data_IF_522941073834
#
_entry.id   IF_522941073834
#
_cell.length_a   1.000
_cell.length_b   1.000
_cell.length_c   1.000
_cell.angle_alpha   90.00
_cell.angle_beta   90.00
_cell.angle_gamma   90.00
#
_symmetry.space_group_name_H-M   'P 1'
#
loop_
_entity.id
_entity.type
_entity.pdbx_description
1 polymer ?
#
# COMPACT_ATOMS: atom_id res chain seq x y z
N UNK A 1 -21.68 6.65 25.37
CA UNK A 1 -21.83 6.43 23.70
C UNK A 1 -20.97 5.31 23.79
N UNK A 2 -21.49 4.01 22.44
CA UNK A 2 -20.58 3.04 22.18
C UNK A 2 -20.08 3.44 20.84
N UNK A 3 -19.38 3.82 20.77
CA UNK A 3 -18.27 4.03 19.51
C UNK A 3 -18.51 2.83 18.28
N UNK A 4 -19.16 2.99 17.85
CA UNK A 4 -18.99 2.02 16.66
C UNK A 4 -17.70 1.54 16.12
N UNK A 5 -17.40 0.85 16.21
CA UNK A 5 -15.72 0.51 16.24
C UNK A 5 -15.29 0.25 14.05
N UNK A 6 -17.02 -0.35 13.63
CA UNK A 6 -16.42 -0.39 12.25
C UNK A 6 -16.72 0.99 11.13
N UNK A 7 -16.86 1.85 12.06
CA UNK A 7 -17.26 3.61 11.91
C UNK A 7 -16.43 4.12 12.12
N UNK A 8 -15.78 3.88 13.28
CA UNK A 8 -13.97 3.85 13.43
C UNK A 8 -13.06 3.92 12.52
N UNK A 9 -13.07 2.47 12.37
CA UNK A 9 -11.91 1.93 11.42
C UNK A 9 -12.05 2.34 9.77
N UNK A 10 -12.99 2.55 9.43
CA UNK A 10 -13.79 3.59 8.10
C UNK A 10 -12.97 5.10 8.07
N UNK A 11 -13.28 5.28 9.08
CA UNK A 11 -12.91 7.33 9.62
C UNK A 11 -11.40 6.86 9.27
N UNK A 12 -10.88 6.16 9.79
CA UNK A 12 -9.11 6.11 10.54
C UNK A 12 -8.67 6.10 9.09
N UNK A 13 -9.52 4.75 7.95
CA UNK A 13 -8.84 4.52 6.72
C UNK A 13 -8.89 5.79 5.85
N UNK A 14 -10.01 6.18 6.00
CA UNK A 14 -10.14 7.96 5.12
C UNK A 14 -9.33 8.72 5.44
N UNK A 15 -8.96 9.04 6.77
CA UNK A 15 -8.23 10.28 7.44
C UNK A 15 -6.77 9.72 6.88
N UNK A 16 -6.26 8.37 6.63
CA UNK A 16 -5.06 8.16 6.20
C UNK A 16 -4.69 8.11 4.52
N UNK A 17 -5.75 7.90 4.13
CA UNK A 17 -5.97 8.31 2.65
C UNK A 17 -6.09 9.76 2.21
N UNK A 18 -6.77 10.30 2.95
CA UNK A 18 -6.30 11.98 2.99
C UNK A 18 -5.06 12.63 3.31
N UNK A 19 -3.67 11.64 3.58
CA UNK A 19 -3.05 11.98 3.96
C UNK A 19 -2.00 11.74 2.75
N UNK A 20 -2.45 10.95 1.72
CA UNK A 20 -1.72 10.69 1.16
C UNK A 20 -2.17 11.11 -0.62
N UNK A 21 -3.51 11.25 -0.48
CA UNK A 21 -3.72 12.20 -1.76
C UNK A 21 -3.90 13.33 -2.70
N UNK A 22 -3.46 14.06 -1.58
CA UNK A 22 -2.55 15.43 -2.54
C UNK A 22 -1.02 15.21 -2.93
N UNK A 23 -0.76 14.28 -2.19
CA UNK A 23 0.91 14.34 -2.51
C UNK A 23 1.02 13.25 -3.62
N UNK A 24 -0.24 12.24 -3.64
CA UNK A 24 -0.05 11.42 -5.04
C UNK A 24 -0.23 12.24 -6.27
N UNK A 25 -1.65 12.99 -5.78
CA UNK A 25 -1.98 13.72 -7.08
C UNK A 25 -0.94 14.94 -7.55
N UNK A 26 -0.19 15.32 -6.78
CA UNK A 26 1.11 16.61 -7.10
C UNK A 26 2.04 15.66 -8.02
N UNK A 27 1.83 14.11 -8.23
CA UNK A 27 2.63 13.45 -9.04
C UNK A 27 1.92 12.58 -10.19
N UNK A 28 0.54 13.49 -10.08
CA UNK A 28 -0.40 12.77 -11.33
C UNK A 28 -0.82 11.74 -11.29
N UNK A 29 -0.81 11.00 -9.89
CA UNK A 29 -1.13 9.25 -9.76
C UNK A 29 -2.55 9.44 -8.34
N UNK A 30 -2.64 8.07 -7.80
CA UNK A 30 -3.44 8.11 -7.14
C UNK A 30 -3.19 7.60 -5.82
N UNK A 31 -3.36 7.72 -4.84
CA UNK A 31 -2.90 7.20 -3.28
C UNK A 31 -2.24 5.67 -3.75
N UNK A 32 -3.16 4.78 -4.25
CA UNK A 32 -3.14 2.99 -4.39
C UNK A 32 -2.01 3.05 -5.41
N UNK A 33 -1.74 3.83 -6.59
CA UNK A 33 -0.87 4.06 -7.24
C UNK A 33 0.37 4.06 -6.72
N UNK A 34 0.68 5.28 -6.16
CA UNK A 34 1.91 5.31 -5.27
C UNK A 34 2.24 4.44 -4.38
N UNK A 35 1.42 3.88 -3.47
CA UNK A 35 1.82 2.42 -2.96
C UNK A 35 2.58 1.63 -3.31
N UNK A 36 1.27 1.21 -4.93
CA UNK A 36 2.10 0.14 -5.58
C UNK A 36 3.57 0.33 -6.35
N UNK A 37 4.08 1.36 -6.50
CA UNK A 37 5.51 2.00 -6.71
C UNK A 37 5.89 1.72 -5.36
N UNK A 38 5.97 2.21 -4.24
CA UNK A 38 6.46 2.29 -2.86
C UNK A 38 7.13 0.53 -2.54
N UNK A 39 5.94 -0.37 -3.08
CA UNK A 39 6.09 -1.47 -3.23
C UNK A 39 7.42 -2.45 -3.90
N UNK A 40 7.21 -1.40 -4.92
CA UNK A 40 7.98 -2.13 -6.65
C UNK A 40 10.03 -1.42 -6.26
N UNK A 41 9.68 -0.09 -5.11
CA UNK A 41 10.53 0.51 -4.83
C UNK A 41 11.44 -0.78 -3.30
N UNK A 42 10.72 -1.85 -2.91
CA UNK A 42 11.35 -2.89 -1.86
C UNK A 42 12.30 -3.60 -2.79
N UNK A 43 11.14 -4.01 -3.02
CA UNK A 43 11.90 -5.41 -4.88
C UNK A 43 11.27 -4.94 -6.24
N UNK A 44 12.11 -4.51 -6.96
CA UNK A 44 11.68 -4.73 -8.52
C UNK A 44 10.98 -5.66 -8.92
N UNK A 45 10.52 -5.93 -10.03
CA UNK A 45 10.42 -7.14 -10.81
C UNK A 45 9.38 -7.97 -10.16
N UNK A 46 8.66 -7.41 -9.01
CA UNK A 46 7.17 -8.18 -8.61
C UNK A 46 6.75 -8.98 -9.41
N UNK A 47 5.92 -10.05 -9.23
CA UNK A 47 4.69 -10.61 -10.03
C UNK A 47 3.60 -9.73 -9.53
N UNK A 48 2.44 -9.29 -11.15
CA UNK A 48 1.16 -8.42 -10.67
C UNK A 48 0.32 -9.14 -9.57
N UNK A 49 0.50 -10.23 -9.59
CA UNK A 49 -0.15 -10.55 -8.06
C UNK A 49 0.36 -10.39 -6.96
N UNK A 50 1.40 -10.87 -6.79
CA UNK A 50 2.39 -10.61 -5.26
C UNK A 50 1.82 -9.02 -4.97
N UNK A 51 2.20 -8.16 -5.91
CA UNK A 51 1.76 -6.44 -5.82
C UNK A 51 0.21 -6.35 -5.35
N UNK A 52 -0.46 -7.31 -6.06
CA UNK A 52 -2.14 -6.82 -5.53
C UNK A 52 -2.26 -7.07 -4.23
N UNK A 53 -1.56 -8.47 -3.83
CA UNK A 53 -1.92 -8.95 -2.74
C UNK A 53 -1.36 -8.00 -1.68
N UNK A 54 0.45 -7.52 -1.99
CA UNK A 54 0.72 -6.42 -0.81
C UNK A 54 0.11 -5.11 -0.86
N UNK A 55 -0.34 -4.47 -1.93
CA UNK A 55 -1.80 -3.78 -1.99
C UNK A 55 -2.93 -3.99 -1.36
N UNK A 56 -3.28 -5.13 -0.92
CA UNK A 56 -4.46 -4.94 -0.21
C UNK A 56 -5.80 -5.13 -1.55
N UNK A 57 -5.27 -5.27 -2.91
CA UNK A 57 -6.36 -5.51 -3.80
C UNK A 57 -6.64 -6.47 -4.46
N UNK A 58 -7.80 -6.62 -5.16
CA UNK A 58 -8.25 -8.08 -5.81
C UNK A 58 -7.63 -7.96 -7.23
N UNK A 59 -7.03 -9.22 -7.75
CA UNK A 59 -7.24 -8.61 -9.48
C UNK A 59 -7.72 -8.06 -10.28
N UNK A 60 -8.74 -8.42 -10.09
CA UNK A 60 -9.53 -7.52 -11.14
C UNK A 60 -9.04 -6.23 -11.09
N UNK A 61 -9.91 -5.72 -9.94
CA UNK A 61 -8.96 -3.71 -9.50
C UNK A 61 -7.95 -3.48 -9.98
N UNK A 62 -6.62 -4.32 -9.95
CA UNK A 62 -5.87 -4.03 -10.05
C UNK A 62 -4.70 -3.90 -11.82
N UNK A 63 -5.35 -4.82 -12.46
CA UNK A 63 -4.93 -4.61 -14.13
C UNK A 63 -5.38 -3.48 -14.64
N UNK A 64 -6.24 -2.66 -14.02
CA UNK A 64 -6.59 -1.59 -14.52
C UNK A 64 -5.29 -0.13 -14.14
N UNK A 65 -5.42 -0.59 -12.71
CA UNK A 65 -4.54 0.57 -12.09
C UNK A 65 -2.94 0.17 -12.37
N UNK A 66 -2.86 -0.77 -13.21
CA UNK A 66 -1.29 -1.26 -13.78
C UNK A 66 -1.35 -0.68 -15.22
N UNK A 67 -2.11 -0.94 -16.02
CA UNK A 67 -2.85 -0.19 -17.11
C UNK A 67 -2.19 1.34 -17.05
N UNK A 68 -3.04 2.25 -16.18
CA UNK A 68 -2.39 3.51 -15.97
C UNK A 68 -1.00 4.36 -15.49
N UNK A 69 -0.29 2.70 -14.90
CA UNK A 69 0.72 3.38 -14.11
C UNK A 69 1.80 3.10 -15.42
N UNK A 70 1.64 2.21 -16.31
CA UNK A 70 2.39 1.86 -17.90
C UNK A 70 1.74 2.82 -18.70
N UNK A 71 0.92 3.42 -18.38
CA UNK A 71 0.11 4.47 -19.52
C UNK A 71 1.29 5.81 -19.18
N UNK A 72 1.00 5.74 -18.17
CA UNK A 72 1.81 7.14 -16.84
C UNK A 72 3.39 7.26 -17.72
N UNK A 73 4.00 6.12 -17.94
CA UNK A 73 5.29 5.67 -18.15
C UNK A 73 6.21 5.74 -16.99
N UNK A 74 5.95 4.82 -15.91
CA UNK A 74 6.24 4.26 -14.53
C UNK A 74 6.56 3.29 -14.79
N UNK A 75 5.96 2.02 -15.10
CA UNK A 75 6.19 0.80 -15.08
C UNK A 75 6.26 0.38 -16.57
N UNK A 76 6.69 -0.93 -16.48
CA UNK A 76 6.47 -1.67 -17.15
C UNK A 76 6.32 -3.42 -17.25
N UNK A 77 5.77 -4.18 -17.91
CA UNK A 77 5.55 -5.60 -17.73
C UNK A 77 6.27 -6.39 -18.43
N UNK A 78 6.97 -7.74 -17.92
CA UNK A 78 7.70 -8.64 -18.82
C UNK A 78 6.65 -9.91 -18.50
N UNK A 79 6.51 -10.61 -19.31
CA UNK A 79 6.66 -12.18 -19.39
C UNK A 79 7.41 -12.72 -18.41
N UNK A 80 6.95 -13.84 -17.12
CA UNK A 80 7.90 -14.55 -16.66
C UNK A 80 8.34 -15.74 -17.23
N UNK A 81 10.18 -15.50 -17.67
CA UNK A 81 10.80 -16.70 -18.23
C UNK A 81 10.56 -18.09 -17.60
N UNK A 82 10.44 -18.32 -16.21
CA UNK A 82 10.10 -19.43 -15.70
C UNK A 82 8.41 -19.64 -15.47
N UNK A 83 7.39 -18.89 -15.43
CA UNK A 83 6.23 -19.63 -15.54
C UNK A 83 5.24 -18.20 -16.34
N UNK A 84 5.33 -18.48 -17.83
CA UNK A 84 4.51 -17.59 -19.11
C UNK A 84 3.34 -17.27 -18.09
N UNK A 85 2.29 -18.50 -17.47
CA UNK A 85 1.42 -17.33 -16.92
C UNK A 85 1.17 -16.11 -16.11
N UNK A 86 2.60 -16.23 -15.46
CA UNK A 86 2.57 -14.82 -14.60
C UNK A 86 3.26 -13.80 -15.45
N UNK A 87 3.06 -12.32 -14.93
CA UNK A 87 3.40 -11.31 -15.60
C UNK A 87 4.28 -10.72 -14.05
N UNK A 88 5.44 -9.91 -15.03
CA UNK A 88 6.20 -9.10 -13.91
C UNK A 88 6.66 -7.33 -14.43
N UNK A 89 6.08 -7.17 -13.34
CA UNK A 89 6.16 -5.80 -13.12
C UNK A 89 7.42 -5.39 -12.80
N UNK A 90 7.56 -3.79 -13.30
CA UNK A 90 9.06 -3.73 -13.41
C UNK A 90 9.53 -2.08 -13.51
N UNK A 91 10.01 -1.22 -12.82
CA UNK A 91 9.88 0.37 -12.61
C UNK A 91 10.59 0.75 -13.94
N UNK A 92 10.39 1.36 -14.91
CA UNK A 92 10.96 2.45 -15.72
C UNK A 92 11.95 3.66 -14.99
N UNK A 93 13.00 4.06 -15.47
CA UNK A 93 13.77 5.40 -15.34
C UNK A 93 12.96 6.53 -14.78
N UNK A 94 11.90 6.76 -14.94
CA UNK A 94 10.74 7.32 -14.71
C UNK A 94 10.27 7.16 -13.09
N UNK A 95 9.36 6.06 -13.14
CA UNK A 95 9.26 5.49 -12.11
C UNK A 95 10.31 5.51 -10.76
N UNK A 96 11.27 5.12 -11.26
CA UNK A 96 12.76 4.77 -10.46
C UNK A 96 13.02 6.31 -9.86
N UNK A 97 12.54 6.99 -10.91
CA UNK A 97 13.01 9.11 -10.00
C UNK A 97 12.11 9.41 -9.42
N UNK A 98 10.95 8.49 -8.90
CA UNK A 98 9.72 9.60 -8.03
C UNK A 98 10.68 8.97 -6.31
N UNK A 99 11.12 7.32 -6.48
CA UNK A 99 11.51 6.73 -5.48
C UNK A 99 12.19 7.86 -4.16
N UNK A 100 12.58 8.94 -4.05
CA UNK A 100 13.04 9.39 -2.99
C UNK A 100 11.91 10.15 -2.60
N UNK A 101 10.84 11.16 -3.79
CA UNK A 101 10.00 11.37 -2.77
C UNK A 101 8.77 10.79 -2.40
N UNK A 102 8.74 9.73 -3.04
CA UNK A 102 7.49 8.63 -2.61
C UNK A 102 8.40 7.91 -1.25
N UNK A 103 9.36 7.47 -1.71
CA UNK A 103 9.59 6.96 0.10
C UNK A 103 9.54 8.09 1.00
N UNK A 104 10.51 9.05 1.29
CA UNK A 104 10.12 10.24 1.99
C UNK A 104 8.84 10.63 2.39
N UNK A 105 8.14 10.50 1.45
CA UNK A 105 6.24 10.78 2.18
C UNK A 105 5.90 9.64 2.87
N UNK A 106 6.34 8.33 2.84
CA UNK A 106 5.56 7.44 3.62
C UNK A 106 6.21 7.67 4.20
N UNK A 107 7.75 7.95 4.73
CA UNK A 107 8.25 7.61 6.03
C UNK A 107 7.73 8.81 6.77
N UNK A 108 7.03 9.87 6.37
CA UNK A 108 6.99 11.15 6.86
C UNK A 108 5.52 10.86 7.58
N UNK A 109 4.67 10.28 6.59
CA UNK A 109 3.42 9.65 6.81
C UNK A 109 3.34 8.67 7.82
N UNK A 110 4.32 7.72 8.21
CA UNK A 110 4.00 6.58 8.70
C UNK A 110 4.73 7.22 10.48
N UNK A 111 5.64 7.66 9.99
CA UNK A 111 5.97 8.44 11.41
C UNK A 111 4.72 9.19 12.01
N UNK A 112 4.25 9.92 11.30
CA UNK A 112 3.31 10.46 11.67
C UNK A 112 1.33 9.62 12.44
N UNK A 113 1.58 8.91 11.96
CA UNK A 113 0.48 7.73 12.16
C UNK A 113 1.24 7.19 13.66
N UNK A 114 2.09 7.03 13.18
CA UNK A 114 2.76 5.68 14.59
C UNK A 114 2.57 7.25 15.78
N UNK A 115 3.52 8.35 15.68
CA UNK A 115 3.04 8.96 16.88
C UNK A 115 2.04 9.36 17.29
N UNK A 116 0.95 9.23 16.84
CA UNK A 116 -0.67 10.10 16.76
C UNK A 116 -1.04 8.72 17.37
N UNK A 117 -0.85 7.33 17.12
CA UNK A 117 -1.10 6.43 17.92
C UNK A 117 -0.16 6.00 18.98
N UNK A 118 0.72 6.18 19.06
CA UNK A 118 1.42 6.19 20.55
C UNK A 118 0.82 7.16 21.52
N UNK A 119 0.32 8.31 21.47
CA UNK A 119 -0.04 9.57 21.77
C UNK A 119 -1.25 8.78 22.51
N UNK A 120 -2.31 8.21 21.57
CA UNK A 120 -3.42 7.54 22.19
C UNK A 120 -3.64 6.82 23.13
N UNK A 121 -2.87 5.58 22.41
CA UNK A 121 -2.66 4.13 23.38
C UNK A 121 -1.71 4.17 24.68
N UNK A 122 -0.66 5.35 24.67
CA UNK A 122 0.17 5.17 25.69
C UNK A 122 1.36 4.37 25.62
N UNK A 123 1.49 3.91 24.53
CA UNK A 123 2.30 2.57 24.48
C UNK A 123 2.91 2.90 23.27
N UNK A 124 4.41 2.30 23.23
CA UNK A 124 5.32 2.70 21.22
C UNK A 124 4.75 1.57 20.69
N UNK A 125 4.21 1.35 19.44
CA UNK A 125 3.78 0.61 18.68
C UNK A 125 5.12 0.34 17.76
N UNK A 126 5.49 -1.06 17.90
CA UNK A 126 6.51 -1.80 17.39
C UNK A 126 5.42 -2.17 16.16
N UNK A 127 6.51 -1.68 15.15
CA UNK A 127 5.99 -1.59 13.79
C UNK A 127 5.33 -3.19 13.33
N UNK A 128 6.19 -4.15 13.48
CA UNK A 128 5.94 -5.42 13.27
C UNK A 128 4.36 -6.11 14.65
N UNK A 129 4.67 -5.72 15.93
CA UNK A 129 3.38 -6.28 16.61
C UNK A 129 2.08 -5.63 15.96
N UNK A 130 1.85 -4.74 15.69
CA UNK A 130 0.70 -3.68 15.19
C UNK A 130 0.13 -4.66 14.06
N UNK A 131 0.86 -4.75 12.77
CA UNK A 131 -0.02 -5.60 11.75
C UNK A 131 0.36 -7.02 12.22
N UNK A 132 1.18 -7.64 12.85
CA UNK A 132 0.70 -8.98 12.89
C UNK A 132 -0.16 -9.08 13.75
N UNK A 133 -0.79 -8.15 15.10
CA UNK A 133 -2.08 -8.59 15.91
C UNK A 133 -3.47 -8.04 14.97
N UNK A 134 -2.96 -7.08 14.02
CA UNK A 134 -4.08 -6.60 13.54
C UNK A 134 -4.98 -7.48 12.04
N UNK A 135 -3.81 -8.08 11.68
CA UNK A 135 -3.58 -8.72 10.65
C UNK A 135 -3.56 -10.54 11.15
N UNK A 136 -3.55 -10.94 12.30
CA UNK A 136 -3.23 -12.25 12.95
C UNK A 136 -4.37 -12.79 12.52
N UNK A 137 -5.05 -13.81 12.02
CA UNK A 137 -6.21 -14.68 11.80
C UNK A 137 -7.03 -15.01 13.03
N UNK A 138 -7.86 -14.45 13.12
CA UNK A 138 -9.08 -14.28 14.23
C UNK A 138 -8.92 -16.08 14.83
N UNK A 139 -8.63 -16.09 15.77
CA UNK A 139 -8.89 -17.36 16.65
C UNK A 139 -9.67 -18.34 15.81
N UNK A 140 -10.16 -19.32 15.50
CA UNK A 140 -11.15 -19.98 14.81
C UNK A 140 -12.40 -19.66 16.09
N UNK A 141 -13.01 -19.20 15.21
CA UNK A 141 -14.53 -18.24 16.30
C UNK A 141 -14.97 -19.82 17.18
N UNK A 142 -15.07 -19.18 18.18
CA UNK A 142 -15.84 -19.75 19.50
C UNK A 142 -17.31 -19.66 19.05
N UNK A 143 -17.70 -20.66 19.14
CA UNK A 143 -19.13 -21.13 18.72
C UNK A 143 -19.93 -20.00 19.35
N UNK A 144 -20.56 -18.91 18.81
CA UNK A 144 -21.77 -17.94 19.41
C UNK A 144 -22.64 -18.60 20.15
#
# INVERSE_FOLDING_TARGET
MTSNLTVSIYQFADHIDALHTEFAHSLGITPIQMLTLNELYKQDGQRASDLALAVGRPATSFTPLLDDLQGAGLIYRKPNKKDRRSVQIWLTDEGKALRTDIVGHMDAVESRISGELMYRLGKPLVKQDFWATLFAPLPEAAPF
#
